data_IF_740307442180
#
_entry.id   IF_740307442180
#
_cell.length_a   1.000
_cell.length_b   1.000
_cell.length_c   1.000
_cell.angle_alpha   90.00
_cell.angle_beta   90.00
_cell.angle_gamma   90.00
#
_symmetry.space_group_name_H-M   'P 1'
#
loop_
_entity.id
_entity.type
_entity.pdbx_description
1 polymer ?
#
# COMPACT_ATOMS: atom_id res chain seq x y z
N UNK A 1 19.15 11.62 4.48
CA UNK A 1 18.94 10.37 3.93
C UNK A 1 17.99 9.70 2.87
N UNK A 2 18.77 9.41 1.93
CA UNK A 2 18.50 9.07 0.65
C UNK A 2 17.33 7.48 0.54
N UNK A 3 16.27 7.88 -0.34
CA UNK A 3 15.16 6.74 -0.25
C UNK A 3 15.56 6.01 -1.48
N UNK A 4 15.99 4.51 -2.13
CA UNK A 4 15.86 4.25 -3.37
C UNK A 4 13.84 4.24 -3.68
N UNK A 5 14.05 4.51 -4.78
CA UNK A 5 12.77 4.67 -5.51
C UNK A 5 12.58 3.93 -6.26
N UNK A 6 11.55 2.78 -6.29
CA UNK A 6 11.48 2.11 -7.84
C UNK A 6 10.57 1.82 -8.05
N UNK A 7 10.45 2.17 -9.29
CA UNK A 7 8.40 2.25 -9.42
C UNK A 7 8.15 1.00 -11.05
N UNK A 8 7.38 -0.24 -11.32
CA UNK A 8 7.18 -0.85 -12.21
C UNK A 8 5.77 -0.51 -12.38
N UNK A 9 5.06 0.34 -12.47
CA UNK A 9 3.53 0.44 -12.02
C UNK A 9 3.09 0.99 -13.46
N UNK A 10 1.94 0.23 -13.78
CA UNK A 10 1.41 0.49 -15.10
C UNK A 10 -0.07 0.59 -14.65
N UNK A 11 -0.96 1.82 -15.33
CA UNK A 11 -1.79 2.32 -14.89
C UNK A 11 -2.45 1.42 -15.76
N UNK A 12 -3.60 0.68 -15.48
CA UNK A 12 -4.33 -0.29 -16.59
C UNK A 12 -5.35 0.29 -17.43
N UNK A 13 -5.48 0.41 -18.18
CA UNK A 13 -6.11 0.98 -19.68
C UNK A 13 -7.29 0.09 -19.59
N UNK A 14 -8.01 1.16 -20.30
CA UNK A 14 -9.22 0.34 -20.84
C UNK A 14 -10.64 -0.06 -19.10
N UNK A 15 -10.10 0.46 -18.31
CA UNK A 15 -11.37 -0.26 -17.04
C UNK A 15 -11.98 0.95 -16.39
N UNK A 16 -12.50 0.34 -15.56
CA UNK A 16 -13.28 1.37 -14.55
C UNK A 16 -12.49 1.87 -13.44
N UNK A 17 -11.48 1.92 -13.24
CA UNK A 17 -10.26 2.16 -12.14
C UNK A 17 -10.45 3.66 -12.34
N UNK A 18 -11.36 4.94 -11.91
CA UNK A 18 -10.83 6.11 -12.27
C UNK A 18 -9.54 6.75 -11.34
N UNK A 19 -9.33 7.82 -11.86
CA UNK A 19 -7.57 8.08 -11.69
C UNK A 19 -7.71 8.89 -10.41
N UNK A 20 -9.18 9.35 -9.72
CA UNK A 20 -9.23 9.81 -8.58
C UNK A 20 -9.24 8.63 -7.33
N UNK A 21 -9.45 7.72 -7.89
CA UNK A 21 -9.72 6.64 -6.51
C UNK A 21 -7.99 6.27 -6.59
N UNK A 22 -7.35 6.11 -7.82
CA UNK A 22 -6.13 5.35 -7.83
C UNK A 22 -5.33 6.74 -7.11
N UNK A 23 -5.94 7.75 -7.18
CA UNK A 23 -4.95 8.46 -6.50
C UNK A 23 -4.96 8.75 -4.54
N UNK A 24 -6.22 8.08 -4.13
CA UNK A 24 -6.42 7.82 -3.30
C UNK A 24 -5.93 7.53 -2.68
N UNK A 25 -5.66 5.81 -3.17
CA UNK A 25 -4.93 4.86 -2.57
C UNK A 25 -3.18 5.03 -2.88
N UNK A 26 -2.96 5.85 -3.50
CA UNK A 26 -1.21 6.47 -3.69
C UNK A 26 -0.80 7.00 -2.75
N UNK A 27 -1.51 8.10 -2.89
CA UNK A 27 -0.87 8.92 -1.56
C UNK A 27 -1.06 8.64 -0.32
N UNK A 28 -2.18 7.16 -0.44
CA UNK A 28 -2.20 6.78 1.42
C UNK A 28 -1.37 6.07 1.55
N UNK A 29 -0.97 4.80 0.71
CA UNK A 29 0.03 4.41 0.71
C UNK A 29 1.63 4.65 0.94
N UNK A 30 1.75 5.95 -0.41
CA UNK A 30 2.88 6.27 0.06
C UNK A 30 3.26 7.11 1.30
N UNK A 31 2.21 7.55 1.71
CA UNK A 31 2.25 8.43 2.69
C UNK A 31 2.66 7.17 4.30
N UNK A 32 1.80 6.23 3.91
CA UNK A 32 2.36 5.04 5.33
C UNK A 32 3.72 4.71 4.65
N UNK A 33 4.26 4.66 3.78
CA UNK A 33 5.89 4.09 3.19
C UNK A 33 6.73 5.13 3.91
N UNK A 34 6.29 6.71 3.98
CA UNK A 34 7.03 7.16 4.21
C UNK A 34 7.29 7.42 5.80
N UNK A 35 5.95 6.89 7.28
CA UNK A 35 5.89 7.03 7.61
C UNK A 35 7.03 5.82 8.39
N UNK A 36 6.84 4.42 7.71
CA UNK A 36 7.65 3.09 8.22
C UNK A 36 8.91 3.09 7.78
N UNK A 37 9.30 3.69 6.42
CA UNK A 37 10.86 3.30 5.82
C UNK A 37 11.77 3.54 6.94
N UNK A 38 12.52 2.44 6.76
CA UNK A 38 13.55 3.11 7.60
C UNK A 38 14.63 1.84 7.22
N UNK A 39 15.93 1.75 8.03
CA UNK A 39 17.06 0.94 7.91
C UNK A 39 17.92 1.10 7.02
N UNK A 40 19.64 1.02 6.92
CA UNK A 40 20.33 0.90 6.41
C UNK A 40 20.14 1.83 4.98
N UNK A 41 19.59 0.86 4.53
CA UNK A 41 19.44 1.10 3.00
C UNK A 41 17.94 1.46 2.57
N UNK A 42 17.77 2.65 2.69
CA UNK A 42 15.90 2.31 2.68
C UNK A 42 15.30 2.74 1.17
N UNK A 43 14.47 1.99 1.19
CA UNK A 43 13.83 1.71 -0.44
C UNK A 43 12.32 1.98 -0.34
N UNK A 44 11.67 2.23 -1.54
CA UNK A 44 10.16 2.11 -1.47
C UNK A 44 10.45 1.16 -2.86
N UNK A 45 9.45 0.27 -3.06
CA UNK A 45 8.88 0.08 -4.37
C UNK A 45 7.62 -0.49 -4.64
N UNK A 46 7.32 0.47 -6.12
CA UNK A 46 5.88 0.24 -6.39
C UNK A 46 5.60 -0.68 -7.31
N UNK A 47 5.01 -1.91 -7.19
CA UNK A 47 4.88 -2.54 -8.99
C UNK A 47 3.18 -2.72 -9.04
N UNK A 48 2.32 -3.25 -10.39
CA UNK A 48 1.52 -3.32 -10.73
C UNK A 48 1.36 -4.88 -11.53
N UNK A 49 0.41 -5.22 -11.60
CA UNK A 49 0.59 -6.44 -12.41
C UNK A 49 -1.61 -6.48 -12.60
N UNK A 50 -1.69 -6.82 -13.96
CA UNK A 50 -3.10 -7.36 -14.71
C UNK A 50 -3.18 -8.23 -15.12
N UNK A 51 -4.15 -8.98 -14.81
CA UNK A 51 -4.36 -10.54 -15.28
C UNK A 51 -6.14 -10.14 -15.75
N UNK A 52 -6.41 -10.48 -16.39
CA UNK A 52 -7.95 -10.43 -16.96
C UNK A 52 -8.38 -9.39 -16.41
N UNK A 53 -9.69 -9.49 -15.86
CA UNK A 53 -10.10 -8.58 -14.66
C UNK A 53 -9.69 -8.02 -13.35
N UNK A 54 -8.27 -8.32 -13.21
CA UNK A 54 -8.10 -8.57 -12.07
C UNK A 54 -6.82 -7.72 -11.92
N UNK A 55 -6.95 -6.53 -10.99
CA UNK A 55 -5.19 -5.36 -10.91
C UNK A 55 -4.62 -5.39 -9.76
N UNK A 56 -3.65 -5.89 -9.60
CA UNK A 56 -2.69 -5.70 -8.21
C UNK A 56 -1.81 -4.73 -8.42
N UNK A 57 -1.83 -3.93 -7.04
CA UNK A 57 -0.41 -2.93 -6.75
C UNK A 57 -0.08 -3.86 -5.51
N UNK A 58 1.67 -3.96 -5.74
CA UNK A 58 2.56 -4.35 -4.43
C UNK A 58 3.03 -2.59 -3.76
N UNK A 59 3.18 -2.86 -3.11
CA UNK A 59 4.08 -1.48 -2.24
C UNK A 59 4.67 -1.93 -1.34
N UNK A 60 5.96 -2.12 -1.22
CA UNK A 60 7.50 -2.30 -0.32
C UNK A 60 7.75 -1.59 0.25
N UNK A 61 8.44 -1.53 1.21
CA UNK A 61 9.43 -0.72 2.04
C UNK A 61 10.21 -1.41 3.11
N UNK A 62 11.33 -0.91 3.35
CA UNK A 62 12.24 -1.63 3.96
C UNK A 62 11.68 -0.43 5.18
N UNK A 63 12.13 -1.91 6.27
CA UNK A 63 11.61 -1.25 7.92
C UNK A 63 12.11 -2.25 8.44
N UNK A 64 13.07 -1.79 9.42
CA UNK A 64 13.77 -3.05 10.58
C UNK A 64 12.72 -2.79 11.79
N UNK A 65 12.25 -2.34 12.04
CA UNK A 65 11.01 -2.35 13.44
C UNK A 65 10.14 -3.43 13.56
N UNK A 66 8.87 -3.52 13.80
CA UNK A 66 7.52 -4.40 14.15
C UNK A 66 6.50 -3.45 13.98
N UNK A 67 5.66 -4.30 13.36
CA UNK A 67 4.84 -3.29 13.07
C UNK A 67 3.34 -4.19 14.50
N UNK A 68 2.60 -3.39 15.20
CA UNK A 68 1.80 -4.28 15.82
C UNK A 68 0.51 -4.39 15.63
N UNK A 69 -0.22 -5.84 15.31
CA UNK A 69 -1.22 -5.76 14.40
C UNK A 69 -2.79 -5.94 15.53
N UNK A 70 -2.02 -6.37 16.80
CA UNK A 70 -3.10 -6.35 18.19
C UNK A 70 -3.87 -7.69 17.45
N UNK A 71 -5.55 -7.36 17.38
CA UNK A 71 -5.84 -8.12 17.30
C UNK A 71 -6.49 -8.31 15.53
N UNK A 72 -6.16 -7.07 14.93
CA UNK A 72 -6.22 -6.62 13.57
C UNK A 72 -5.86 -7.38 12.39
N UNK A 73 -6.06 -7.25 11.28
CA UNK A 73 -5.38 -8.12 10.14
C UNK A 73 -4.42 -6.47 9.57
N UNK A 74 -4.64 -5.71 9.66
CA UNK A 74 -3.81 -4.09 10.01
C UNK A 74 -3.47 -3.87 10.72
N UNK A 75 -1.97 -2.99 11.19
CA UNK A 75 -1.60 -2.55 12.27
C UNK A 75 -2.13 -1.29 12.67
N UNK A 76 -1.90 -1.40 14.05
CA UNK A 76 -2.02 -0.27 14.91
C UNK A 76 -1.24 0.95 14.45
N UNK A 77 -2.01 2.50 14.24
CA UNK A 77 -0.48 2.92 14.37
C UNK A 77 -0.05 3.46 15.96
N UNK A 78 1.17 3.70 15.90
CA UNK A 78 1.97 3.73 17.09
C UNK A 78 1.57 5.82 17.05
N UNK A 79 2.11 6.20 16.03
CA UNK A 79 1.62 7.79 16.19
C UNK A 79 -0.09 8.39 16.85
N UNK A 80 0.45 8.93 17.52
CA UNK A 80 -0.64 9.65 18.57
C UNK A 80 -1.99 10.39 16.49
N UNK A 81 -3.21 10.18 16.58
CA UNK A 81 -3.33 10.86 15.73
C UNK A 81 -4.43 10.29 14.85
N UNK A 82 -5.45 10.95 14.51
CA UNK A 82 -6.46 9.52 13.40
C UNK A 82 -5.71 9.59 12.01
N UNK A 83 -5.05 10.79 11.48
CA UNK A 83 -4.75 10.15 10.25
C UNK A 83 -3.87 8.99 9.84
N UNK A 84 -3.20 8.60 10.81
CA UNK A 84 -2.09 7.70 10.78
C UNK A 84 -3.31 6.42 10.47
N UNK A 85 -3.77 6.30 11.54
CA UNK A 85 -4.37 4.97 11.45
C UNK A 85 -5.31 4.94 10.17
N UNK A 86 -5.93 5.84 9.51
CA UNK A 86 -6.80 6.03 8.85
C UNK A 86 -6.42 6.18 7.22
N UNK A 87 -4.89 5.85 7.12
CA UNK A 87 -4.51 5.87 5.57
C UNK A 87 -4.89 4.97 5.17
N UNK A 88 -4.78 3.19 5.88
CA UNK A 88 -4.56 1.85 5.17
C UNK A 88 -6.26 1.70 5.10
N UNK A 89 -6.95 1.88 6.12
CA UNK A 89 -8.56 1.95 5.72
C UNK A 89 -9.03 2.58 4.79
N UNK A 90 -8.04 3.78 4.42
CA UNK A 90 -9.05 4.48 3.36
C UNK A 90 -8.77 3.40 2.25
N UNK A 91 -7.20 2.88 1.75
CA UNK A 91 -7.49 2.31 0.86
C UNK A 91 -7.80 1.03 0.48
N UNK A 92 -8.19 0.39 1.37
CA UNK A 92 -9.25 -1.04 2.35
C UNK A 92 -10.25 -0.63 1.74
N UNK A 93 -11.19 0.77 2.08
CA UNK A 93 -12.38 1.43 1.70
C UNK A 93 -12.48 1.34 -0.15
N UNK A 94 -11.61 1.77 -0.52
CA UNK A 94 -11.24 2.00 -1.86
C UNK A 94 -11.46 0.61 -2.75
N UNK A 95 -10.56 0.05 -2.53
CA UNK A 95 -10.24 -1.47 -2.75
C UNK A 95 -11.75 -2.31 -3.01
N UNK A 96 -12.26 -2.27 -1.73
CA UNK A 96 -13.43 -2.95 -1.49
C UNK A 96 -14.72 -2.09 -2.57
N UNK A 97 -14.45 -0.96 -3.09
CA UNK A 97 -15.68 -0.32 -3.92
C UNK A 97 -15.32 -1.16 -5.11
N UNK A 98 -13.85 -1.56 -5.26
CA UNK A 98 -13.74 -2.67 -6.57
C UNK A 98 -13.38 -4.15 -6.55
N UNK A 99 -14.63 -4.29 -5.55
CA UNK A 99 -14.91 -6.05 -5.06
C UNK A 99 -13.61 -6.59 -4.95
N UNK A 100 -12.58 -5.78 -4.19
CA UNK A 100 -11.66 -6.05 -4.25
C UNK A 100 -11.11 -5.98 -2.14
N UNK A 101 -9.76 -6.03 -1.94
CA UNK A 101 -9.46 -5.84 -0.77
C UNK A 101 -7.84 -5.30 -0.29
N UNK A 102 -7.43 -5.65 0.93
CA UNK A 102 -5.96 -5.10 0.85
C UNK A 102 -5.34 -6.39 2.12
N UNK A 103 -3.97 -6.57 1.80
CA UNK A 103 -3.12 -6.88 2.56
C UNK A 103 -1.85 -6.40 3.46
N UNK A 104 -1.42 -6.49 4.41
CA UNK A 104 -0.38 -6.25 4.70
C UNK A 104 0.56 -7.13 5.46
N UNK A 105 1.82 -7.59 5.32
CA UNK A 105 2.85 -8.24 5.68
C UNK A 105 4.12 -7.94 6.09
N UNK A 106 4.34 -8.40 7.14
CA UNK A 106 5.91 -7.97 7.45
C UNK A 106 6.56 -8.96 6.91
N UNK A 107 7.70 -8.91 6.07
CA UNK A 107 8.29 -9.84 5.68
C UNK A 107 10.07 -9.58 6.67
N UNK A 108 10.79 -10.49 6.22
CA UNK A 108 12.27 -9.92 6.27
C UNK A 108 12.76 -8.49 6.44
N UNK A 109 13.08 -7.52 7.21
CA UNK A 109 13.27 -6.40 7.25
C UNK A 109 12.72 -5.30 5.85
N UNK A 110 11.57 -5.71 5.75
CA UNK A 110 10.60 -5.04 4.65
C UNK A 110 8.81 -5.46 5.36
N UNK A 111 8.00 -4.64 5.01
CA UNK A 111 6.65 -4.10 4.93
C UNK A 111 6.11 -4.09 3.67
N UNK A 112 4.93 -5.19 3.40
CA UNK A 112 4.50 -5.68 2.09
C UNK A 112 3.42 -5.06 1.82
N UNK A 113 2.58 -4.22 1.50
CA UNK A 113 1.15 -3.64 1.32
C UNK A 113 0.94 -4.41 -0.51
N UNK A 114 -0.07 -5.45 -0.18
CA UNK A 114 -0.95 -5.54 -1.52
C UNK A 114 -2.27 -5.32 -1.04
N UNK A 115 -2.12 -4.88 -2.53
CA UNK A 115 -3.94 -3.92 -2.97
C UNK A 115 -4.61 -4.81 -4.22
N UNK A 116 -5.36 -5.51 -4.08
CA UNK A 116 -6.21 -6.42 -5.53
C UNK A 116 -7.73 -5.76 -5.54
N UNK A 117 -8.41 -5.30 -6.99
CA UNK A 117 -9.21 -5.04 -7.40
C UNK A 117 -9.75 -5.39 -8.19
N UNK A 118 -10.82 -5.67 -8.81
CA UNK A 118 -11.80 -5.99 -10.35
C UNK A 118 -11.81 -4.37 -10.88
N UNK A 119 -11.57 -4.40 -12.13
CA UNK A 119 -11.31 -3.09 -12.78
C UNK A 119 -11.84 -3.36 -14.02
N UNK A 120 -12.60 -4.72 -14.04
CA UNK A 120 -13.72 -4.75 -15.47
C UNK A 120 -15.30 -4.92 -15.23
#
# INVERSE_FOLDING_TARGET
>A
RQIRFLSDFHYPQNTKLNAFDLSVIMNNALNNCMENVSGDDPYISISSFRKNSIFMITIKNSFGGQLNFGDSDLPETTKSGREHGMGLNNIRRVARMYMGDISLEQGNEEVILSIMMQVE
#
